data_IF_525559081080
#
_entry.id   IF_525559081080
#
_cell.length_a   1.000
_cell.length_b   1.000
_cell.length_c   1.000
_cell.angle_alpha   90.00
_cell.angle_beta   90.00
_cell.angle_gamma   90.00
#
_symmetry.space_group_name_H-M   'P 1'
#
loop_
_entity.id
_entity.type
_entity.pdbx_description
1 polymer ?
#
# COMPACT_ATOMS: atom_id res chain seq x y z
N UNK A 1 -4.09 -9.20 -33.81
CA UNK A 1 -5.14 -8.52 -32.60
C UNK A 1 -4.69 -7.71 -32.04
N UNK A 2 -4.67 -6.13 -31.84
CA UNK A 2 -4.41 -5.49 -31.14
C UNK A 2 -5.65 -5.35 -30.05
N UNK A 3 -5.35 -4.29 -29.26
CA UNK A 3 -6.22 -3.78 -27.72
C UNK A 3 -7.29 -4.12 -28.18
N UNK A 4 -7.60 -2.82 -28.81
CA UNK A 4 -8.77 -2.93 -29.54
C UNK A 4 -10.11 -3.82 -30.05
N UNK A 5 -9.12 -4.80 -31.07
CA UNK A 5 -9.77 -6.28 -31.14
C UNK A 5 -10.52 -6.77 -30.12
N UNK A 6 -9.21 -7.05 -29.08
CA UNK A 6 -9.53 -7.83 -27.26
C UNK A 6 -10.90 -7.07 -27.08
N UNK A 7 -10.74 -6.08 -27.06
CA UNK A 7 -12.48 -5.25 -26.56
C UNK A 7 -13.41 -5.32 -27.13
N UNK A 8 -13.58 -5.69 -28.43
CA UNK A 8 -14.53 -5.85 -29.37
C UNK A 8 -14.96 -7.57 -29.12
N UNK A 9 -14.29 -8.08 -28.91
CA UNK A 9 -13.98 -9.56 -28.44
C UNK A 9 -15.11 -10.15 -27.22
N UNK A 10 -14.43 -9.04 -25.98
CA UNK A 10 -15.06 -9.24 -24.69
C UNK A 10 -16.51 -7.99 -24.82
N UNK A 11 -16.92 -7.74 -25.23
CA UNK A 11 -18.28 -6.54 -25.33
C UNK A 11 -18.05 -5.61 -24.27
N UNK A 12 -16.75 -5.58 -24.03
CA UNK A 12 -16.57 -4.32 -23.24
C UNK A 12 -15.98 -2.93 -24.14
N UNK A 13 -17.48 -2.04 -23.43
CA UNK A 13 -17.21 -0.83 -23.95
C UNK A 13 -15.93 0.04 -24.04
N UNK A 14 -15.31 0.20 -24.75
CA UNK A 14 -14.39 1.32 -24.69
C UNK A 14 -14.79 2.96 -24.65
N UNK A 15 -16.10 2.74 -23.48
CA UNK A 15 -16.41 4.26 -23.37
C UNK A 15 -15.43 4.54 -22.47
N UNK A 16 -15.36 5.99 -22.61
CA UNK A 16 -14.53 6.68 -21.68
C UNK A 16 -15.88 7.29 -20.62
N UNK A 17 -15.97 7.06 -19.57
CA UNK A 17 -16.98 7.61 -19.01
C UNK A 17 -17.14 8.44 -19.39
N UNK A 18 -18.61 8.75 -18.59
CA UNK A 18 -19.87 9.99 -19.34
C UNK A 18 -18.55 11.05 -18.33
N UNK A 19 -17.28 11.29 -17.16
CA UNK A 19 -16.64 12.22 -17.19
C UNK A 19 -15.49 12.31 -18.17
N UNK A 20 -15.44 12.81 -19.23
CA UNK A 20 -14.39 13.30 -19.98
C UNK A 20 -13.23 13.68 -19.17
N UNK A 21 -12.46 13.57 -18.22
CA UNK A 21 -11.45 13.80 -17.62
C UNK A 21 -10.37 12.74 -17.74
N UNK A 22 -9.29 13.19 -18.13
CA UNK A 22 -8.22 11.99 -18.31
C UNK A 22 -7.66 11.18 -17.23
N UNK A 23 -7.93 11.49 -15.89
CA UNK A 23 -7.25 11.09 -14.50
C UNK A 23 -8.34 9.86 -14.42
N UNK A 24 -9.78 10.01 -15.45
CA UNK A 24 -10.70 8.48 -14.49
C UNK A 24 -10.59 8.09 -15.78
N UNK A 25 -9.73 7.98 -16.61
CA UNK A 25 -9.58 6.93 -18.11
C UNK A 25 -8.94 5.85 -17.21
N UNK A 26 -9.88 4.83 -17.26
CA UNK A 26 -8.94 3.47 -17.44
C UNK A 26 -7.62 2.82 -17.72
N UNK A 27 -6.46 3.20 -17.24
CA UNK A 27 -5.50 2.61 -17.79
C UNK A 27 -5.45 1.01 -17.75
N UNK A 28 -5.24 0.71 -18.88
CA UNK A 28 -4.79 -0.68 -19.54
C UNK A 28 -3.74 -1.27 -19.56
N UNK A 29 -2.75 -1.75 -18.47
CA UNK A 29 -1.38 -2.47 -18.22
C UNK A 29 -1.59 -4.04 -18.78
N UNK A 30 -0.40 -4.42 -18.96
CA UNK A 30 -0.10 -5.79 -19.35
C UNK A 30 -0.61 -6.67 -18.13
N UNK A 31 -0.49 -6.32 -16.92
CA UNK A 31 -0.79 -7.06 -15.93
C UNK A 31 -2.54 -7.36 -15.58
N UNK A 32 -3.28 -6.21 -16.49
CA UNK A 32 -4.53 -6.72 -16.42
C UNK A 32 -4.91 -7.62 -17.30
N UNK A 33 -4.37 -8.06 -18.05
CA UNK A 33 -4.56 -8.83 -19.50
C UNK A 33 -4.15 -10.25 -19.08
N UNK A 34 -5.14 -11.20 -19.50
CA UNK A 34 -4.79 -12.54 -18.97
C UNK A 34 -3.31 -12.96 -19.97
N UNK A 35 -2.74 -13.59 -19.41
CA UNK A 35 -1.33 -14.47 -19.86
C UNK A 35 -1.54 -14.50 -21.19
N UNK A 36 -2.05 -16.14 -21.46
CA UNK A 36 -2.62 -16.03 -22.89
C UNK A 36 -2.50 -15.39 -23.96
N UNK A 37 -2.76 -14.24 -23.61
CA UNK A 37 -3.49 -13.22 -24.58
C UNK A 37 -2.38 -11.57 -24.51
N UNK A 38 -1.64 -11.89 -24.03
CA UNK A 38 -0.59 -10.62 -23.70
C UNK A 38 0.79 -10.56 -25.02
N UNK A 39 0.91 -11.82 -25.15
CA UNK A 39 1.56 -11.86 -26.35
C UNK A 39 0.89 -11.29 -27.82
N UNK A 40 -0.29 -11.44 -27.91
CA UNK A 40 -1.04 -11.10 -29.03
C UNK A 40 -1.53 -9.66 -29.21
N UNK A 41 -1.50 -9.24 -27.38
CA UNK A 41 -2.47 -7.38 -27.47
C UNK A 41 -1.39 -6.98 -27.31
N UNK A 42 -0.31 -7.54 -26.22
CA UNK A 42 0.63 -6.51 -26.03
C UNK A 42 1.81 -6.19 -27.25
N UNK A 43 2.45 -4.46 -27.49
CA UNK A 43 3.07 -4.96 -28.27
C UNK A 43 4.84 -5.28 -27.55
N UNK A 44 5.56 -5.73 -28.49
CA UNK A 44 6.60 -6.46 -27.80
C UNK A 44 7.97 -5.87 -26.69
N UNK A 45 8.44 -6.26 -25.81
CA UNK A 45 8.95 -5.47 -24.66
C UNK A 45 8.06 -5.15 -23.97
N UNK A 46 6.54 -4.65 -23.69
CA UNK A 46 5.93 -3.66 -22.75
C UNK A 46 5.61 -4.23 -21.84
N UNK A 47 5.96 -5.53 -21.25
CA UNK A 47 5.51 -6.58 -20.19
C UNK A 47 6.92 -6.99 -19.36
N UNK A 48 8.09 -6.43 -20.33
CA UNK A 48 9.00 -6.15 -19.14
C UNK A 48 9.56 -4.58 -18.98
N UNK A 49 9.19 -3.95 -19.54
CA UNK A 49 8.98 -2.41 -19.06
C UNK A 49 8.10 -2.41 -18.25
N UNK A 50 6.80 -2.90 -17.45
CA UNK A 50 5.87 -2.76 -16.82
C UNK A 50 6.70 -3.81 -15.42
N UNK A 51 7.41 -4.73 -15.99
CA UNK A 51 7.89 -5.45 -14.55
C UNK A 51 8.94 -4.63 -14.25
N UNK A 52 9.71 -3.98 -14.42
CA UNK A 52 11.05 -3.16 -14.23
C UNK A 52 10.33 -1.85 -13.45
N UNK A 53 9.51 -1.43 -13.97
CA UNK A 53 8.46 -0.29 -13.78
C UNK A 53 7.52 -1.10 -11.99
N UNK A 54 7.39 -1.74 -11.93
CA UNK A 54 6.81 -2.38 -10.67
C UNK A 54 7.55 -3.00 -9.72
N UNK A 55 8.34 -3.17 -10.19
CA UNK A 55 10.37 -3.61 -9.05
C UNK A 55 10.64 -2.07 -8.09
N UNK A 56 10.51 -1.21 -9.62
CA UNK A 56 11.20 0.19 -8.80
C UNK A 56 10.04 0.90 -7.98
N UNK A 57 8.76 0.78 -8.68
CA UNK A 57 7.88 1.15 -7.52
C UNK A 57 7.61 0.41 -6.39
N UNK A 58 7.91 -1.15 -6.02
CA UNK A 58 7.82 -1.79 -4.82
C UNK A 58 9.11 -1.63 -3.89
N UNK A 59 10.33 -1.40 -4.47
CA UNK A 59 11.60 -0.97 -3.82
C UNK A 59 11.42 0.58 -3.57
N UNK A 60 10.73 1.73 -4.09
CA UNK A 60 10.70 3.06 -3.73
C UNK A 60 9.63 3.04 -2.54
N UNK A 61 8.82 2.13 -2.80
CA UNK A 61 7.44 1.93 -1.76
C UNK A 61 7.53 1.62 -0.12
N UNK A 62 8.68 0.39 -0.47
CA UNK A 62 9.54 0.41 0.83
C UNK A 62 10.59 0.99 1.54
N UNK A 63 11.31 1.72 0.80
CA UNK A 63 12.32 2.76 1.00
C UNK A 63 11.54 3.69 2.33
N UNK A 64 10.33 4.19 1.27
CA UNK A 64 9.59 5.34 1.74
C UNK A 64 8.65 4.57 3.07
N UNK A 65 8.43 3.67 2.96
CA UNK A 65 8.00 2.95 4.19
C UNK A 65 8.56 2.47 5.62
N UNK A 66 10.28 2.46 5.28
CA UNK A 66 11.13 2.34 6.28
C UNK A 66 11.10 3.95 6.97
N UNK A 67 11.56 4.55 5.80
CA UNK A 67 11.88 5.96 6.26
C UNK A 67 10.77 6.90 7.15
N UNK A 68 9.34 7.02 6.84
CA UNK A 68 8.70 7.32 7.39
C UNK A 68 8.07 6.53 8.91
N UNK A 69 8.99 4.91 9.25
CA UNK A 69 8.54 4.53 9.82
C UNK A 69 9.70 4.94 11.32
N UNK A 70 11.11 5.46 10.88
CA UNK A 70 11.94 5.98 11.28
C UNK A 70 11.61 7.53 11.52
N UNK A 71 10.88 7.92 11.36
CA UNK A 71 10.77 9.32 11.10
C UNK A 71 9.33 9.14 12.37
N UNK A 72 8.46 8.37 12.39
CA UNK A 72 7.58 8.16 13.82
C UNK A 72 8.60 7.85 14.71
N UNK A 73 9.21 6.83 14.60
CA UNK A 73 9.64 6.31 16.24
C UNK A 73 10.37 7.87 16.57
N UNK A 74 10.97 8.66 15.72
CA UNK A 74 11.89 9.76 16.17
C UNK A 74 10.72 10.97 16.96
N UNK A 75 9.03 11.03 16.30
CA UNK A 75 8.42 11.37 17.11
C UNK A 75 7.88 11.40 18.10
N UNK A 76 7.74 9.71 18.20
CA UNK A 76 7.46 9.11 19.54
C UNK A 76 8.16 9.60 20.81
N UNK A 77 9.37 9.41 20.53
CA UNK A 77 10.73 9.46 21.49
C UNK A 77 10.69 11.03 21.98
N UNK A 78 10.45 12.00 20.93
CA UNK A 78 10.67 12.98 21.21
C UNK A 78 9.20 13.80 22.58
N UNK A 79 8.06 13.17 21.65
CA UNK A 79 6.42 13.54 22.14
C UNK A 79 6.84 12.69 23.93
N UNK A 80 7.53 11.64 23.79
CA UNK A 80 7.32 10.85 25.36
C UNK A 80 8.77 11.68 25.77
N UNK A 81 9.52 12.35 25.49
CA UNK A 81 10.60 13.57 26.15
C UNK A 81 10.27 14.70 26.92
N UNK A 82 9.72 15.15 25.92
CA UNK A 82 9.20 16.46 26.03
C UNK A 82 8.17 16.58 26.54
N UNK A 83 7.30 16.54 25.80
CA UNK A 83 5.91 16.87 25.65
C UNK A 83 5.15 16.49 26.87
N UNK A 84 4.56 17.61 27.84
CA UNK A 84 3.81 17.33 29.25
C UNK A 84 2.65 18.21 29.07
N UNK A 85 1.60 17.61 29.75
CA UNK A 85 0.32 18.17 29.48
C UNK A 85 -0.75 17.82 28.76
N UNK A 86 -1.92 17.79 28.76
CA UNK A 86 -2.97 17.12 27.93
C UNK A 86 -3.09 17.63 26.84
N UNK A 87 -3.33 18.69 26.68
CA UNK A 87 -3.43 19.88 25.23
C UNK A 87 -2.29 19.40 24.27
N UNK A 88 -0.68 19.51 24.84
CA UNK A 88 -0.12 19.14 24.11
C UNK A 88 0.35 17.95 23.47
N UNK A 89 0.06 16.74 23.99
CA UNK A 89 0.01 15.70 23.97
C UNK A 89 -0.93 15.25 22.92
N UNK A 90 -2.33 15.94 23.18
CA UNK A 90 -2.89 15.52 21.97
C UNK A 90 -2.30 15.79 20.61
N UNK A 91 -2.22 16.89 20.21
CA UNK A 91 -1.45 17.67 19.44
C UNK A 91 -0.53 17.18 18.79
N UNK A 92 0.44 16.99 19.69
CA UNK A 92 1.69 15.69 19.00
C UNK A 92 1.34 14.16 18.61
N UNK A 93 -0.16 13.68 19.17
CA UNK A 93 -0.43 12.68 18.88
C UNK A 93 -1.13 12.89 17.49
N UNK A 94 -1.90 13.76 17.27
CA UNK A 94 -2.44 14.04 15.97
C UNK A 94 -1.53 14.22 14.80
N UNK A 95 -0.60 14.75 14.81
CA UNK A 95 0.82 15.18 13.74
C UNK A 95 1.49 13.19 13.62
N UNK A 96 1.54 13.05 14.91
CA UNK A 96 2.27 11.54 14.74
C UNK A 96 0.84 10.37 13.49
N UNK A 97 0.06 10.48 13.83
CA UNK A 97 -1.78 9.69 13.28
C UNK A 97 -1.30 10.00 12.06
N UNK A 98 -1.12 11.41 11.58
CA UNK A 98 -0.63 12.16 9.64
C UNK A 98 0.17 11.21 9.92
N UNK A 99 1.16 11.06 9.93
CA UNK A 99 2.82 10.31 9.99
C UNK A 99 1.94 9.12 9.38
N UNK A 100 1.40 8.07 9.88
CA UNK A 100 1.33 6.85 10.05
C UNK A 100 0.37 6.70 9.50
N UNK A 101 -0.82 7.98 9.04
CA UNK A 101 -1.97 7.37 7.67
C UNK A 101 -0.71 7.57 6.20
N UNK A 102 0.19 8.51 6.57
CA UNK A 102 1.14 8.34 5.39
C UNK A 102 1.87 6.92 4.89
N UNK A 103 2.06 6.40 6.13
CA UNK A 103 2.92 5.18 6.38
C UNK A 103 1.99 4.07 5.18
N UNK A 104 0.63 4.15 5.68
CA UNK A 104 -0.19 3.34 5.38
C UNK A 104 -0.61 3.44 3.60
N UNK A 105 -0.39 4.69 3.23
CA UNK A 105 -0.63 4.77 1.92
C UNK A 105 0.35 4.32 0.88
N UNK A 106 1.79 4.25 1.64
CA UNK A 106 3.26 3.75 1.40
C UNK A 106 3.18 2.22 0.98
N UNK A 107 2.41 1.81 1.79
CA UNK A 107 2.08 0.37 2.20
C UNK A 107 1.22 -0.79 1.21
N UNK A 108 0.00 0.08 1.04
CA UNK A 108 -0.91 -0.11 0.03
C UNK A 108 -0.47 0.18 -0.88
N UNK A 109 0.48 1.34 -1.57
CA UNK A 109 1.77 1.32 -3.05
C UNK A 109 2.12 0.29 -3.18
N UNK A 110 2.48 -0.36 -2.13
CA UNK A 110 3.62 -1.40 -2.32
C UNK A 110 2.43 -2.45 -2.66
N UNK A 111 1.89 -2.68 -1.75
CA UNK A 111 0.82 -4.29 -1.82
C UNK A 111 0.09 -3.89 -3.48
N UNK A 112 0.35 -2.73 -3.74
CA UNK A 112 -0.73 -2.92 -5.34
C UNK A 112 0.58 -3.22 -6.47
N UNK A 113 1.74 -2.89 -6.16
CA UNK A 113 3.02 -3.20 -7.19
C UNK A 113 3.17 -4.32 -7.14
N UNK A 114 3.22 -5.31 -5.94
CA UNK A 114 3.52 -6.21 -5.58
C UNK A 114 2.52 -7.45 -6.38
N UNK A 115 1.38 -7.23 -5.94
CA UNK A 115 0.24 -7.67 -6.72
C UNK A 115 0.48 -7.87 -8.32
N UNK A 116 0.76 -6.38 -9.05
CA UNK A 116 0.74 -5.95 -10.23
C UNK A 116 2.11 -7.17 -10.80
N UNK A 117 2.92 -6.93 -10.08
CA UNK A 117 4.11 -8.26 -9.81
C UNK A 117 4.06 -9.79 -10.31
N UNK A 118 2.60 -10.04 -9.22
CA UNK A 118 2.45 -11.41 -9.06
C UNK A 118 1.74 -11.97 -10.55
N UNK A 119 0.75 -10.77 -10.77
CA UNK A 119 -0.11 -11.05 -12.30
C UNK A 119 0.86 -11.18 -13.27
N UNK A 120 1.98 -10.50 -13.52
CA UNK A 120 2.82 -10.52 -14.40
C UNK A 120 3.74 -11.60 -14.57
N UNK A 121 4.48 -11.86 -13.61
CA UNK A 121 5.72 -12.77 -13.81
C UNK A 121 5.02 -13.91 -13.15
N UNK A 122 4.12 -14.42 -12.15
CA UNK A 122 3.86 -15.13 -10.85
C UNK A 122 4.66 -15.40 -10.23
N UNK A 123 4.66 -16.50 -9.38
CA UNK A 123 5.40 -17.14 -8.23
C UNK A 123 6.85 -17.09 -8.59
N UNK A 124 8.07 -16.31 -7.91
CA UNK A 124 9.63 -17.12 -8.20
C UNK A 124 10.17 -16.17 -7.37
N UNK A 125 11.42 -16.27 -7.59
CA UNK A 125 12.42 -15.85 -6.81
C UNK A 125 12.60 -14.49 -6.05
N UNK A 126 12.04 -13.37 -6.56
CA UNK A 126 11.42 -11.89 -6.72
C UNK A 126 10.51 -12.20 -5.81
N UNK A 127 9.60 -12.58 -4.90
CA UNK A 127 9.13 -12.70 -3.71
C UNK A 127 10.21 -13.29 -2.33
N UNK A 128 11.03 -13.58 -2.34
CA UNK A 128 11.88 -13.82 -1.55
C UNK A 128 12.33 -12.62 -1.34
N UNK A 129 12.72 -11.41 -2.06
CA UNK A 129 12.88 -10.06 -1.87
C UNK A 129 12.20 -8.79 -1.59
N UNK A 130 10.67 -9.41 -2.50
CA UNK A 130 9.52 -8.47 -2.26
C UNK A 130 8.49 -9.58 -1.20
N UNK A 131 8.73 -9.35 -0.18
CA UNK A 131 7.73 -10.40 0.67
C UNK A 131 6.48 -9.81 0.93
N UNK A 132 5.71 -10.03 1.41
CA UNK A 132 4.04 -9.93 1.72
C UNK A 132 4.19 -8.91 3.18
N UNK A 133 3.87 -7.98 3.01
CA UNK A 133 3.92 -7.05 4.06
C UNK A 133 2.27 -6.79 4.88
N UNK A 134 2.69 -7.82 5.63
CA UNK A 134 1.18 -7.63 7.16
C UNK A 134 0.89 -6.45 7.35
N UNK A 135 0.02 -6.41 7.74
CA UNK A 135 -0.08 -5.17 9.10
C UNK A 135 0.35 -5.07 10.21
N UNK A 136 1.08 -6.32 10.70
CA UNK A 136 1.80 -6.52 11.70
C UNK A 136 3.11 -5.99 11.39
N UNK A 137 4.12 -5.45 10.73
CA UNK A 137 5.42 -5.64 9.89
C UNK A 137 5.52 -4.14 9.95
N UNK A 138 4.07 -3.19 9.93
CA UNK A 138 4.01 -1.86 10.03
C UNK A 138 3.77 -1.49 11.23
N UNK A 139 4.29 -1.55 11.92
CA UNK A 139 4.82 -1.18 13.33
C UNK A 139 6.36 0.18 13.26
N UNK A 140 6.47 1.16 14.42
CA UNK A 140 7.64 1.85 14.73
C UNK A 140 8.00 0.80 15.91
N UNK A 141 9.44 0.91 15.91
CA UNK A 141 10.67 0.60 16.17
C UNK A 141 10.49 0.47 18.00
N UNK A 142 9.39 1.65 18.65
CA UNK A 142 9.63 1.43 19.70
C UNK A 142 8.18 1.07 20.30
N UNK A 143 7.12 0.58 19.50
CA UNK A 143 5.94 0.36 19.80
C UNK A 143 6.07 -1.67 20.53
N UNK A 144 6.10 -0.95 22.04
CA UNK A 144 5.79 -2.54 22.74
C UNK A 144 4.53 -3.03 21.71
N UNK A 145 4.84 -4.82 21.90
CA UNK A 145 3.56 -5.25 21.43
C UNK A 145 2.43 -5.10 22.29
N UNK A 146 1.27 -5.18 21.34
CA UNK A 146 0.05 -4.61 21.55
C UNK A 146 -0.27 -5.45 23.06
N UNK A 147 -0.71 -4.87 24.48
CA UNK A 147 -0.56 -5.42 25.30
C UNK A 147 -1.86 -6.64 25.47
N UNK A 148 -1.91 -7.53 25.73
CA UNK A 148 -3.58 -8.49 25.40
C UNK A 148 -4.42 -7.33 26.79
N UNK A 149 -5.37 -6.51 25.97
CA UNK A 149 -6.60 -6.22 26.91
C UNK A 149 -6.80 -6.76 28.05
N UNK A 150 -6.59 -6.97 29.52
CA UNK A 150 -7.05 -7.75 30.02
C UNK A 150 -8.71 -7.54 30.34
N UNK A 151 -9.34 -8.17 31.27
CA UNK A 151 -10.43 -7.43 31.47
C UNK A 151 -10.81 -6.06 32.09
N UNK A 152 -11.28 -5.13 31.37
CA UNK A 152 -11.32 -3.93 32.18
C UNK A 152 -11.62 -3.83 33.87
N UNK A 153 -11.40 -2.97 34.15
CA UNK A 153 -11.93 -2.82 35.98
C UNK A 153 -12.94 -2.75 35.75
N UNK A 154 -13.52 -3.94 36.35
CA UNK A 154 -14.81 -3.98 36.99
C UNK A 154 -15.03 -2.41 37.87
N UNK A 155 -16.01 -1.90 37.50
CA UNK A 155 -16.71 -0.59 38.17
C UNK A 155 -17.59 -1.50 39.46
N UNK A 156 -17.07 -0.65 40.76
CA UNK A 156 -17.78 -1.03 42.54
C UNK A 156 -19.36 -0.30 41.61
N UNK A 157 -20.27 -1.42 41.62
CA UNK A 157 -21.68 -1.26 41.25
C UNK A 157 -22.00 -0.69 42.78
N UNK A 158 -22.17 0.06 43.16
CA UNK A 158 -22.83 0.46 44.72
C UNK A 158 -24.12 0.07 44.53
N UNK A 159 -24.26 -1.00 45.47
CA UNK A 159 -25.80 -1.28 45.87
C UNK A 159 -26.53 -0.47 46.53
N UNK A 160 -27.45 -0.48 45.89
CA UNK A 160 -28.59 -0.03 47.20
C UNK A 160 -29.43 -0.32 48.04
#
# INVERSE_FOLDING_TARGET
PGLVQYFTDLDEDLSLGEDDQPENTKLWLPSLIPVDMRQTVCCDEVDRIEEQLRRARAYDALDSVQHMLRVKTKMIQFKNKNVRGQRMSGKSREVIDIVHDRVKGFVEKYRRSRRGLLLLVGPGYWEKELQVMEQKDVRSYVDPEPKKRGPGRRGTNEEE
#
